data_IF_044150033410
#
_entry.id   IF_044150033410
#
_cell.length_a   1.000
_cell.length_b   1.000
_cell.length_c   1.000
_cell.angle_alpha   90.00
_cell.angle_beta   90.00
_cell.angle_gamma   90.00
#
_symmetry.space_group_name_H-M   'P 1'
#
loop_
_entity.id
_entity.type
_entity.pdbx_description
1 polymer ?
#
# COMPACT_ATOMS: atom_id res chain seq x y z
N UNK A 1 6.76 12.60 18.32
CA UNK A 1 4.83 12.34 16.94
C UNK A 1 4.72 11.18 17.51
N UNK A 2 2.88 11.41 17.75
CA UNK A 2 2.71 10.32 17.82
C UNK A 2 1.31 10.35 16.95
N UNK A 3 1.82 10.23 15.78
CA UNK A 3 1.04 10.12 14.83
C UNK A 3 0.73 8.60 14.73
N UNK A 4 -0.77 8.48 14.50
CA UNK A 4 -1.42 7.12 14.32
C UNK A 4 -2.51 7.08 13.39
N UNK A 5 -2.59 6.09 12.36
CA UNK A 5 -3.31 6.00 11.33
C UNK A 5 -4.03 4.60 11.42
N UNK A 6 -4.97 4.78 11.67
CA UNK A 6 -6.13 3.52 11.69
C UNK A 6 -6.86 3.03 10.61
N UNK A 7 -7.07 1.87 10.17
CA UNK A 7 -7.63 0.94 9.17
C UNK A 7 -9.43 1.57 9.63
N UNK A 8 -9.92 1.36 8.68
CA UNK A 8 -11.22 1.52 8.92
C UNK A 8 -12.15 0.81 7.87
N UNK A 9 -13.38 0.02 8.12
CA UNK A 9 -14.27 -0.93 7.02
C UNK A 9 -14.50 -0.17 6.09
N UNK A 10 -14.84 1.51 5.65
CA UNK A 10 -14.36 1.75 4.59
C UNK A 10 -13.54 1.75 3.82
N UNK A 11 -12.73 0.97 4.09
CA UNK A 11 -11.11 0.73 3.37
C UNK A 11 -11.68 -0.52 2.53
N UNK A 12 -13.15 -1.33 3.23
CA UNK A 12 -12.78 -2.89 2.45
C UNK A 12 -12.87 -2.89 0.59
N UNK A 13 -12.20 -3.63 0.05
CA UNK A 13 -12.00 -3.85 -1.47
C UNK A 13 -13.40 -5.41 -0.95
N UNK A 14 -13.47 -5.91 -0.45
CA UNK A 14 -14.66 -7.31 -0.05
C UNK A 14 -13.50 -8.34 -0.98
N UNK A 15 -12.17 -8.59 -0.83
CA UNK A 15 -11.42 -9.63 -0.83
C UNK A 15 -10.71 -9.76 0.25
N UNK A 16 -10.50 -10.79 1.31
CA UNK A 16 -10.25 -10.78 2.06
C UNK A 16 -8.31 -10.81 2.19
N UNK A 17 -7.55 -11.72 0.93
CA UNK A 17 -6.63 -11.94 0.92
C UNK A 17 -6.16 -10.09 0.66
N UNK A 18 -6.47 -9.19 -0.47
CA UNK A 18 -6.25 -7.89 -0.37
C UNK A 18 -6.58 -6.99 0.52
N UNK A 19 -8.05 -7.05 1.77
CA UNK A 19 -8.11 -6.49 2.67
C UNK A 19 -6.83 -6.82 3.85
N UNK A 20 -6.52 -7.94 3.87
CA UNK A 20 -5.32 -8.37 4.77
C UNK A 20 -4.03 -7.92 4.43
N UNK A 21 -3.50 -7.75 3.38
CA UNK A 21 -2.76 -6.87 2.39
C UNK A 21 -2.68 -5.79 3.33
N UNK A 22 -4.01 -5.11 3.00
CA UNK A 22 -4.51 -3.18 3.26
C UNK A 22 -3.74 -3.07 4.80
N UNK A 23 -4.61 -3.86 5.56
CA UNK A 23 -3.89 -3.64 7.07
C UNK A 23 -2.81 -4.20 7.33
N UNK A 24 -2.17 -4.65 6.57
CA UNK A 24 -0.17 -5.05 6.89
C UNK A 24 -0.09 -3.97 7.03
N UNK A 25 -0.18 -3.05 5.55
CA UNK A 25 0.27 -1.75 4.95
C UNK A 25 0.27 -0.65 6.13
N UNK A 26 -1.08 -0.25 6.70
CA UNK A 26 -1.44 0.64 8.03
C UNK A 26 -0.76 -0.18 9.25
N UNK A 27 -0.01 -1.13 9.60
CA UNK A 27 0.11 -1.94 10.58
C UNK A 27 2.12 -1.30 10.37
N UNK A 28 2.58 -1.56 9.25
CA UNK A 28 3.74 -1.02 8.97
C UNK A 28 4.19 0.86 9.09
N UNK A 29 3.16 1.01 8.43
CA UNK A 29 3.14 3.05 8.57
C UNK A 29 2.75 3.31 10.01
N UNK A 30 1.89 2.43 11.14
CA UNK A 30 1.97 2.99 12.15
C UNK A 30 3.55 2.41 13.04
N UNK A 31 4.29 1.41 12.53
CA UNK A 31 5.70 1.09 13.27
C UNK A 31 6.57 2.05 12.92
N UNK A 32 6.34 2.31 11.37
CA UNK A 32 7.08 3.51 11.43
C UNK A 32 6.73 5.00 12.42
N UNK A 33 5.58 5.18 12.61
CA UNK A 33 5.68 6.50 13.50
C UNK A 33 5.65 6.42 14.96
N UNK A 34 5.94 4.98 15.00
CA UNK A 34 5.86 4.62 16.55
C UNK A 34 7.51 4.34 17.09
N UNK A 35 8.30 4.37 16.08
CA UNK A 35 9.71 4.33 16.37
C UNK A 35 10.21 5.27 16.11
N UNK A 36 9.97 6.00 15.20
CA UNK A 36 10.78 7.98 14.76
C UNK A 36 10.78 8.33 16.31
N UNK A 37 12.17 8.79 15.91
CA UNK A 37 12.93 9.63 16.76
C UNK A 37 13.22 8.53 18.51
N UNK A 38 13.38 7.35 18.22
CA UNK A 38 13.19 6.37 19.45
C UNK A 38 14.24 4.81 18.87
N UNK A 39 14.46 4.73 17.41
CA UNK A 39 14.81 3.64 16.62
C UNK A 39 15.38 3.84 15.16
N UNK A 40 15.91 4.24 15.02
CA UNK A 40 16.05 4.46 13.78
C UNK A 40 16.53 3.04 12.48
N UNK A 41 17.11 1.96 13.10
CA UNK A 41 17.51 0.93 12.42
C UNK A 41 15.60 0.17 12.41
N UNK A 42 14.96 0.43 13.19
CA UNK A 42 13.24 -0.16 13.37
C UNK A 42 12.67 0.59 11.96
N UNK A 43 12.93 2.06 12.20
CA UNK A 43 12.16 2.72 10.95
C UNK A 43 12.38 2.54 9.56
N UNK A 44 13.71 2.13 9.29
CA UNK A 44 14.46 2.31 8.15
C UNK A 44 13.92 0.44 8.15
N UNK A 45 13.84 -0.54 8.49
CA UNK A 45 13.50 -1.60 8.12
C UNK A 45 11.73 -1.47 7.95
N UNK A 46 11.01 -0.93 8.57
CA UNK A 46 9.69 -0.78 8.13
C UNK A 46 9.53 0.19 7.43
N UNK A 47 10.13 0.71 6.85
CA UNK A 47 9.97 1.64 5.41
C UNK A 47 10.51 0.24 4.16
N UNK A 48 11.67 -0.51 4.34
CA UNK A 48 11.72 -0.84 3.39
C UNK A 48 10.98 -2.46 3.10
N UNK A 49 10.49 -3.04 4.22
CA UNK A 49 9.32 -3.70 4.37
C UNK A 49 7.98 -2.94 3.69
N UNK A 50 7.44 -1.70 4.09
CA UNK A 50 6.35 -1.12 3.58
C UNK A 50 6.90 -1.17 1.48
N UNK A 51 7.82 -0.93 1.18
CA UNK A 51 7.81 -0.38 -0.49
C UNK A 51 8.28 -1.83 -0.60
N UNK A 52 8.64 -3.03 -0.18
CA UNK A 52 9.48 -4.36 -1.09
C UNK A 52 7.69 -4.98 -0.92
N UNK A 53 7.04 -4.85 0.08
CA UNK A 53 5.33 -5.60 0.14
C UNK A 53 4.41 -4.71 -0.94
N UNK A 54 4.70 -3.70 -0.58
CA UNK A 54 3.89 -2.64 -1.86
C UNK A 54 3.83 -3.08 -3.68
N UNK A 55 5.37 -3.34 -3.25
CA UNK A 55 5.58 -3.77 -4.70
C UNK A 55 5.20 -5.09 -4.92
N UNK A 56 5.20 -5.56 -4.66
CA UNK A 56 4.90 -7.19 -4.31
C UNK A 56 2.91 -7.34 -4.80
N UNK A 57 2.67 -6.72 -3.89
CA UNK A 57 0.89 -6.69 -3.86
C UNK A 57 0.67 -5.95 -5.03
N UNK A 58 0.96 -5.19 -5.39
CA UNK A 58 0.56 -4.46 -6.87
C UNK A 58 1.12 -5.53 -8.24
N UNK A 59 1.96 -5.96 -7.98
CA UNK A 59 2.10 -7.20 -8.91
C UNK A 59 1.36 -8.30 -9.09
N UNK A 60 1.02 -8.79 -7.71
CA UNK A 60 0.05 -9.64 -7.44
C UNK A 60 -1.03 -9.47 -8.23
N UNK A 61 -1.69 -7.98 -8.00
CA UNK A 61 -2.84 -7.96 -8.59
C UNK A 61 -3.26 -8.01 -9.76
N UNK A 62 -1.89 -6.96 -10.28
CA UNK A 62 -1.72 -6.98 -12.02
C UNK A 62 -2.32 -8.14 -12.36
N UNK A 63 -0.97 -9.22 -12.11
CA UNK A 63 -0.96 -10.79 -12.42
C UNK A 63 -2.49 -11.31 -11.94
N UNK A 64 -3.45 -11.04 -11.71
CA UNK A 64 -4.75 -11.42 -11.34
C UNK A 64 -5.22 -10.65 -11.70
N UNK A 65 -5.60 -9.29 -12.48
CA UNK A 65 -6.09 -8.73 -13.39
C UNK A 65 -6.16 -9.32 -14.38
N UNK A 66 -4.23 -9.28 -14.90
CA UNK A 66 -4.50 -10.51 -16.45
C UNK A 66 -4.88 -11.62 -16.41
N UNK A 67 -4.39 -12.42 -15.68
CA UNK A 67 -4.89 -13.77 -15.87
C UNK A 67 -6.91 -13.79 -15.95
N UNK A 68 -7.48 -12.80 -15.44
CA UNK A 68 -8.66 -12.51 -16.05
C UNK A 68 -9.34 -11.27 -16.86
N UNK A 69 -8.54 -11.19 -17.71
CA UNK A 69 -8.68 -10.53 -18.74
C UNK A 69 -9.30 -8.74 -18.58
N UNK A 70 -9.16 -8.28 -16.91
CA UNK A 70 -9.26 -7.13 -16.65
C UNK A 70 -9.87 -5.90 -17.94
N UNK A 71 -10.92 -5.52 -18.07
CA UNK A 71 -11.00 -4.54 -19.26
C UNK A 71 -10.51 -3.08 -19.18
N UNK A 72 -10.08 -2.84 -17.74
CA UNK A 72 -9.28 -1.63 -17.42
C UNK A 72 -8.24 -1.62 -16.70
N UNK A 73 -7.18 -3.12 -16.86
CA UNK A 73 -5.77 -2.98 -16.62
C UNK A 73 -5.00 -2.11 -17.03
N UNK A 74 -4.68 -1.25 -18.28
CA UNK A 74 -3.81 -0.44 -18.23
C UNK A 74 -4.28 0.79 -17.48
N UNK A 75 -5.18 1.38 -17.24
CA UNK A 75 -5.65 2.54 -16.15
C UNK A 75 -5.08 1.90 -14.51
N UNK A 76 -5.47 0.64 -13.87
CA UNK A 76 -4.39 0.21 -12.74
C UNK A 76 -3.06 -0.27 -12.74
N UNK A 77 -2.58 -0.30 -13.74
CA UNK A 77 -1.09 -0.15 -13.74
C UNK A 77 -0.62 1.31 -14.06
N UNK A 78 -1.09 2.21 -14.64
CA UNK A 78 -0.87 3.68 -15.00
C UNK A 78 -1.06 4.15 -13.45
N UNK A 79 -2.39 3.62 -12.63
CA UNK A 79 -1.98 4.49 -11.28
C UNK A 79 -1.13 3.76 -9.84
N UNK A 80 -1.15 2.19 -10.50
CA UNK A 80 0.37 1.59 -9.62
C UNK A 80 1.52 2.38 -9.63
N UNK A 81 2.28 2.46 -11.00
CA UNK A 81 3.46 3.75 -11.70
C UNK A 81 3.33 4.77 -10.72
N UNK A 82 2.64 5.70 -10.54
CA UNK A 82 2.44 6.98 -9.96
C UNK A 82 2.52 6.57 -8.90
N UNK A 83 1.71 5.74 -7.69
CA UNK A 83 1.94 5.45 -6.46
C UNK A 83 3.60 4.91 -6.23
N UNK A 84 4.14 4.24 -7.33
CA UNK A 84 5.38 3.88 -6.55
C UNK A 84 6.27 4.90 -6.93
N UNK A 85 5.79 5.95 -8.02
CA UNK A 85 6.95 6.72 -8.10
C UNK A 85 6.94 7.64 -6.98
N UNK A 86 6.02 8.20 -6.26
CA UNK A 86 5.79 8.38 -5.44
C UNK A 86 6.39 8.16 -3.69
N UNK A 87 6.33 6.70 -3.62
CA UNK A 87 7.46 5.99 -3.11
C UNK A 87 8.51 6.21 -2.95
N UNK A 88 8.95 5.95 -4.03
CA UNK A 88 10.57 6.22 -4.75
C UNK A 88 10.92 7.57 -4.54
N UNK A 89 10.45 8.82 -4.32
CA UNK A 89 10.38 9.98 -4.42
C UNK A 89 10.52 10.10 -2.48
N UNK A 90 9.98 9.41 -2.23
CA UNK A 90 10.28 9.04 -0.42
C UNK A 90 11.52 8.46 0.08
N UNK A 91 11.56 7.51 -0.90
CA UNK A 91 12.70 6.82 -0.40
C UNK A 91 14.16 7.61 -0.52
N UNK A 92 13.96 8.28 -1.72
CA UNK A 92 14.96 9.46 -1.58
C UNK A 92 15.45 10.32 -0.78
N UNK A 93 14.26 11.16 -0.16
CA UNK A 93 14.72 11.67 0.72
C UNK A 93 15.08 11.23 1.96
N UNK A 94 14.44 10.36 2.19
CA UNK A 94 14.57 9.58 3.47
C UNK A 94 16.08 8.83 3.35
N UNK A 95 16.81 8.54 2.15
CA UNK A 95 18.20 8.20 1.80
C UNK A 95 18.90 9.31 2.12
N UNK A 96 18.72 10.68 1.48
CA UNK A 96 19.15 11.68 1.67
C UNK A 96 19.22 12.89 3.11
N UNK A 97 18.13 12.52 3.91
CA UNK A 97 17.72 13.43 5.40
C UNK A 97 18.07 12.40 6.59
N UNK A 98 18.09 11.47 5.95
CA UNK A 98 17.66 10.23 7.24
C UNK A 98 16.37 10.47 7.98
N UNK A 99 16.35 10.69 9.70
CA UNK A 99 15.30 10.57 10.47
C UNK A 99 14.27 12.08 9.89
N UNK A 100 14.90 12.55 9.85
CA UNK A 100 14.43 14.08 9.67
C UNK A 100 13.07 14.20 8.39
N UNK A 101 13.19 13.17 7.35
CA UNK A 101 12.49 13.23 6.19
C UNK A 101 11.05 12.69 7.31
N UNK A 102 10.94 12.24 7.99
CA UNK A 102 9.67 11.54 8.90
C UNK A 102 8.89 12.56 9.93
N UNK A 103 8.67 13.74 8.80
CA UNK A 103 7.55 14.83 9.67
C UNK A 103 6.08 14.74 9.15
N UNK A 104 5.35 15.47 10.09
CA UNK A 104 4.39 15.58 9.82
C UNK A 104 3.73 15.55 8.43
N UNK A 105 4.33 16.03 7.64
CA UNK A 105 4.31 16.07 6.36
C UNK A 105 3.92 14.71 5.44
N UNK A 106 5.21 14.15 5.76
CA UNK A 106 5.29 12.26 5.42
C UNK A 106 4.08 11.80 5.83
N UNK A 107 3.92 12.07 7.30
CA UNK A 107 2.64 11.36 7.75
C UNK A 107 1.52 11.63 7.42
N UNK A 108 1.47 12.58 7.00
CA UNK A 108 -0.06 12.93 6.05
C UNK A 108 -0.05 12.65 4.88
N UNK A 109 1.22 12.45 4.08
CA UNK A 109 1.07 12.18 2.69
C UNK A 109 1.30 10.63 2.81
N UNK A 110 2.15 9.54 3.59
CA UNK A 110 1.83 8.18 3.88
C UNK A 110 0.10 7.65 4.14
N UNK A 111 -0.51 8.44 5.16
CA UNK A 111 -1.81 8.65 5.58
C UNK A 111 -2.90 8.71 4.17
N UNK A 112 -2.72 9.75 3.56
CA UNK A 112 -3.22 10.07 1.66
C UNK A 112 -3.28 8.86 1.33
N UNK A 113 -1.46 8.63 0.80
CA UNK A 113 -1.29 7.64 -0.21
C UNK A 113 -1.66 6.74 0.15
N UNK A 114 -2.08 5.90 1.39
CA UNK A 114 -2.43 4.20 1.83
C UNK A 114 -4.08 4.53 1.93
N UNK A 115 -4.90 5.44 2.25
CA UNK A 115 -6.25 5.34 2.00
C UNK A 115 -6.62 5.50 0.12
N UNK A 116 -5.94 6.50 -0.46
CA UNK A 116 -6.01 6.58 -1.77
C UNK A 116 -5.89 4.97 -2.59
N UNK A 117 -4.99 4.33 -2.29
CA UNK A 117 -4.30 2.88 -2.86
C UNK A 117 -5.56 2.00 -2.82
N UNK A 118 -6.19 1.52 -1.41
CA UNK A 118 -7.06 1.23 -0.98
C UNK A 118 -8.53 1.23 -1.43
N UNK A 119 -8.61 2.58 -2.19
CA UNK A 119 -9.65 2.98 -2.53
C UNK A 119 -10.33 2.91 -4.55
N UNK A 120 -8.84 2.77 -5.30
CA UNK A 120 -9.20 3.54 -6.58
C UNK A 120 -10.03 2.73 -7.60
N UNK A 121 -9.50 1.64 -7.70
CA UNK A 121 -10.16 0.16 -8.75
C UNK A 121 -10.61 -0.89 -8.18
N UNK A 122 -10.12 -1.74 -7.23
CA UNK A 122 -10.86 -2.90 -7.21
C UNK A 122 -12.06 -2.82 -6.06
N UNK A 123 -12.82 -1.58 -5.98
CA UNK A 123 -13.86 -1.25 -5.46
C UNK A 123 -14.74 -0.93 -6.66
N UNK A 124 -14.29 -0.49 -7.73
CA UNK A 124 -15.19 -0.19 -8.79
C UNK A 124 -14.90 -1.53 -9.75
N UNK A 125 -14.45 -2.49 -9.72
CA UNK A 125 -14.61 -3.82 -10.36
C UNK A 125 -15.98 -4.68 -9.62
N UNK A 126 -16.42 -4.84 -10.95
CA UNK A 126 -17.49 -5.96 -10.34
C UNK A 126 -17.40 -7.03 -9.74
N UNK A 127 -18.88 -7.18 -9.24
CA UNK A 127 -18.64 -8.57 -8.32
C UNK A 127 -18.21 -9.85 -8.58
N UNK A 128 -18.48 -10.44 -10.20
CA UNK A 128 -17.84 -11.41 -10.68
C UNK A 128 -16.44 -11.20 -10.57
N UNK A 129 -15.36 -9.64 -11.06
CA UNK A 129 -14.17 -9.87 -10.73
C UNK A 129 -13.74 -10.08 -9.43
N UNK A 130 -14.40 -9.82 -8.31
CA UNK A 130 -13.83 -10.12 -7.08
C UNK A 130 -13.90 -11.37 -6.31
N UNK A 131 -15.07 -12.22 -7.10
CA UNK A 131 -14.86 -13.54 -7.25
C UNK A 131 -14.04 -14.68 -7.72
N UNK A 132 -12.98 -13.89 -8.62
CA UNK A 132 -12.22 -14.47 -9.48
C UNK A 132 -10.72 -14.19 -8.70
N UNK A 133 -10.76 -12.99 -8.38
CA UNK A 133 -9.77 -12.85 -7.92
C UNK A 133 -9.66 -13.19 -6.39
N UNK A 134 -10.42 -13.37 -5.13
CA UNK A 134 -10.25 -14.39 -4.05
C UNK A 134 -10.13 -15.74 -4.53
N UNK A 135 -10.92 -16.53 -5.60
CA UNK A 135 -10.42 -17.88 -5.91
C UNK A 135 -8.96 -18.01 -6.08
N UNK A 136 -8.50 -16.84 -6.77
CA UNK A 136 -7.01 -17.69 -7.20
C UNK A 136 -5.97 -17.09 -5.79
N UNK A 137 -6.14 -16.40 -4.73
CA UNK A 137 -5.78 -16.05 -3.76
C UNK A 137 -6.11 -17.38 -2.51
N UNK A 138 -7.14 -17.89 -2.84
CA UNK A 138 -7.06 -19.39 -2.15
C UNK A 138 -6.30 -20.48 -2.98
N UNK A 139 -6.37 -20.49 -3.68
CA UNK A 139 -5.47 -21.47 -4.90
C UNK A 139 -4.11 -21.45 -4.89
N UNK A 140 -3.47 -20.99 -3.98
CA UNK A 140 -1.81 -21.16 -4.25
C UNK A 140 -1.78 -21.09 -2.36
#
# INVERSE_FOLDING_TARGET
MSHRIEWSDDLLVKIDAIDRDHKHLFALANKIFANTGKDMALVSSAIDILFSYTKEHFSREETAMRDFNYPAIQDHIFDHKELVAQLNDFNDQFIKSGPKAIDESFATFLEHWLRRRASTILRQCSDQFRQLISRRYQAG
#
